data_IF_202991173459
#
_entry.id   IF_202991173459
#
_cell.length_a   1.000
_cell.length_b   1.000
_cell.length_c   1.000
_cell.angle_alpha   90.00
_cell.angle_beta   90.00
_cell.angle_gamma   90.00
#
_symmetry.space_group_name_H-M   'P 1'
#
loop_
_entity.id
_entity.type
_entity.pdbx_description
1 polymer ?
#
# COMPACT_ATOMS: atom_id res chain seq x y z
N UNK A 1 -6.90 24.03 6.04
CA UNK A 1 -5.69 23.81 4.97
C UNK A 1 -4.70 22.82 4.78
N UNK A 2 -4.91 21.70 4.04
CA UNK A 2 -3.47 20.83 3.98
C UNK A 2 -2.53 21.01 3.21
N UNK A 3 -1.51 21.68 4.43
CA UNK A 3 -0.36 21.78 3.20
C UNK A 3 0.16 20.99 2.71
N UNK A 4 0.09 20.46 1.11
CA UNK A 4 0.72 19.80 0.68
C UNK A 4 2.13 20.21 0.21
N UNK A 5 3.19 19.19 1.04
CA UNK A 5 4.51 19.60 0.79
C UNK A 5 4.54 19.83 -0.16
N UNK A 6 5.56 20.10 -1.50
CA UNK A 6 5.82 19.89 -2.62
C UNK A 6 6.75 18.50 -3.06
N UNK A 7 5.82 17.72 -4.18
CA UNK A 7 6.53 16.32 -4.32
C UNK A 7 5.98 15.42 -3.57
N UNK A 8 5.34 15.71 -2.13
CA UNK A 8 4.47 14.30 -1.66
C UNK A 8 3.70 13.97 -1.98
N UNK A 9 2.56 15.04 -3.05
CA UNK A 9 1.16 13.99 -3.64
C UNK A 9 2.11 12.99 -5.06
N UNK A 10 2.96 13.71 -5.10
CA UNK A 10 3.48 12.89 -6.39
C UNK A 10 4.53 11.36 -6.17
N UNK A 11 5.13 11.59 -4.99
CA UNK A 11 5.51 10.55 -4.29
C UNK A 11 3.81 9.50 -3.71
N UNK A 12 3.26 10.32 -3.08
CA UNK A 12 1.55 8.96 -2.79
C UNK A 12 1.14 8.50 -4.13
N UNK A 13 0.92 9.53 -4.70
CA UNK A 13 -0.43 9.50 -6.06
C UNK A 13 1.35 7.84 -6.66
N UNK A 14 2.18 8.01 -6.93
CA UNK A 14 3.22 7.02 -7.44
C UNK A 14 2.98 5.78 -6.75
N UNK A 15 3.22 5.21 -5.18
CA UNK A 15 2.92 4.23 -4.07
C UNK A 15 1.68 4.16 -4.62
N UNK A 16 0.73 4.46 -4.30
CA UNK A 16 -1.17 4.34 -4.72
C UNK A 16 -1.05 3.69 -6.27
N UNK A 17 -0.27 4.10 -7.32
CA UNK A 17 -0.75 3.60 -8.46
C UNK A 17 0.23 1.92 -8.60
N UNK A 18 1.03 2.16 -8.00
CA UNK A 18 2.15 0.73 -7.99
C UNK A 18 1.29 -0.55 -7.08
N UNK A 19 1.01 0.19 -6.03
CA UNK A 19 -0.29 -0.99 -4.76
C UNK A 19 -1.49 -1.22 -5.71
N UNK A 20 -2.05 -0.50 -6.13
CA UNK A 20 -3.14 -0.58 -7.43
C UNK A 20 -2.90 -1.63 -8.55
N UNK A 21 -1.89 -2.01 -8.77
CA UNK A 21 -1.26 -2.39 -10.01
C UNK A 21 -0.95 -4.08 -9.81
N UNK A 22 -0.23 -4.15 -8.64
CA UNK A 22 -0.71 -4.95 -7.90
C UNK A 22 -1.69 -5.80 -7.46
N UNK A 23 -2.56 -4.77 -6.67
CA UNK A 23 -4.02 -5.22 -6.48
C UNK A 23 -4.75 -5.59 -7.08
N UNK A 24 -4.90 -5.00 -8.94
CA UNK A 24 -5.37 -5.87 -9.56
C UNK A 24 -4.95 -6.65 -10.60
N UNK A 25 -3.95 -7.22 -10.49
CA UNK A 25 -3.32 -8.62 -10.75
C UNK A 25 -3.21 -9.74 -9.63
N UNK A 26 -4.04 -9.53 -8.62
CA UNK A 26 -4.78 -10.60 -7.43
C UNK A 26 -6.36 -10.54 -7.81
N UNK A 27 -6.71 -11.96 -7.75
CA UNK A 27 -8.18 -12.19 -8.59
C UNK A 27 -8.54 -11.66 -6.88
N UNK A 28 -10.00 -11.00 -7.15
CA UNK A 28 -11.00 -10.71 -5.89
C UNK A 28 -11.10 -11.51 -5.07
N UNK A 29 -11.52 -12.98 -5.12
CA UNK A 29 -11.73 -13.52 -4.34
C UNK A 29 -10.68 -14.33 -3.04
N UNK A 30 -9.27 -13.87 -3.45
CA UNK A 30 -7.97 -14.09 -2.78
C UNK A 30 -7.31 -12.41 -2.10
N UNK A 31 -8.01 -11.33 -2.80
CA UNK A 31 -7.22 -10.07 -2.70
C UNK A 31 -7.64 -9.56 -0.90
N UNK A 32 -5.82 -9.05 -0.50
CA UNK A 32 -6.46 -9.18 1.54
C UNK A 32 -6.90 -7.75 1.15
N UNK A 33 -7.57 -7.81 2.85
CA UNK A 33 -8.00 -6.87 3.24
C UNK A 33 -6.74 -5.94 3.74
N UNK A 34 -6.76 -4.77 2.95
CA UNK A 34 -4.94 -3.88 3.20
C UNK A 34 -5.94 -2.90 3.83
N UNK A 35 -7.48 -3.03 4.55
CA UNK A 35 -7.97 -1.90 5.76
C UNK A 35 -7.50 -1.64 6.56
N UNK A 36 -6.68 -3.09 6.89
CA UNK A 36 -6.34 -2.83 8.67
C UNK A 36 -6.24 -1.93 9.22
N UNK A 37 -6.21 -2.02 10.35
CA UNK A 37 -5.44 -1.17 11.94
C UNK A 37 -4.27 -0.39 11.79
N UNK A 38 -2.74 -1.17 10.85
CA UNK A 38 -1.79 -0.96 10.32
C UNK A 38 -1.87 0.47 9.43
N UNK A 39 -2.75 0.59 8.54
CA UNK A 39 -2.92 1.29 7.12
C UNK A 39 -3.76 2.23 7.55
N UNK A 40 -4.76 2.75 8.65
CA UNK A 40 -5.21 3.83 9.36
C UNK A 40 -3.68 4.58 9.76
N UNK A 41 -3.21 3.42 10.86
CA UNK A 41 -1.66 4.17 11.70
C UNK A 41 -1.15 4.66 10.27
N UNK A 42 -0.74 4.20 9.16
CA UNK A 42 0.23 5.02 7.94
C UNK A 42 -0.23 6.33 7.29
N UNK A 43 -1.40 6.17 7.11
CA UNK A 43 -2.51 7.21 6.30
C UNK A 43 -2.05 8.67 8.01
N UNK A 44 -2.42 7.85 9.34
CA UNK A 44 -1.84 9.60 9.88
C UNK A 44 -0.79 9.80 10.53
N UNK A 45 0.51 8.72 10.08
CA UNK A 45 1.84 9.28 10.05
C UNK A 45 1.93 10.38 8.91
N UNK A 46 1.33 9.88 7.83
CA UNK A 46 1.66 10.86 6.77
C UNK A 46 0.87 12.46 6.66
N UNK A 47 -0.50 12.23 7.26
CA UNK A 47 -1.22 13.09 7.45
C UNK A 47 -0.43 14.20 8.49
N UNK A 48 -0.16 13.13 10.00
CA UNK A 48 0.93 14.37 10.71
C UNK A 48 2.08 15.27 9.82
N UNK A 49 3.12 13.95 9.53
CA UNK A 49 4.33 14.34 8.48
C UNK A 49 3.69 15.72 7.71
N UNK A 50 3.20 15.98 7.21
CA UNK A 50 2.65 16.83 6.19
C UNK A 50 2.08 18.15 7.26
N UNK A 51 1.43 17.66 8.15
CA UNK A 51 1.25 18.69 8.82
C UNK A 51 2.14 19.55 9.97
N UNK A 52 2.70 18.69 10.25
CA UNK A 52 4.26 19.20 10.53
C UNK A 52 5.52 19.76 9.53
N UNK A 53 5.51 20.00 8.46
CA UNK A 53 6.00 20.36 7.53
C UNK A 53 7.36 19.23 7.01
N UNK A 54 7.44 18.11 7.65
CA UNK A 54 8.18 17.23 8.02
C UNK A 54 8.15 16.44 6.50
N UNK A 55 8.81 16.70 5.13
CA UNK A 55 8.76 15.90 4.05
C UNK A 55 9.45 14.88 4.19
N UNK A 56 10.62 14.76 4.97
CA UNK A 56 11.47 13.31 4.86
C UNK A 56 10.70 12.14 5.85
N UNK A 57 9.86 12.41 6.80
CA UNK A 57 9.42 11.94 7.60
C UNK A 57 7.31 10.57 6.68
N UNK A 58 7.40 11.81 5.93
CA UNK A 58 6.24 12.18 5.25
C UNK A 58 6.60 10.93 3.98
N UNK A 59 7.85 10.93 3.32
CA UNK A 59 8.38 10.33 2.23
C UNK A 59 8.87 9.08 3.08
N UNK A 60 8.88 8.56 3.89
CA UNK A 60 9.40 7.76 4.69
C UNK A 60 8.22 6.72 5.26
N UNK A 61 6.97 7.46 5.91
CA UNK A 61 5.22 6.87 5.54
C UNK A 61 4.92 6.43 4.73
N UNK A 62 5.19 7.08 3.04
CA UNK A 62 4.51 6.42 2.07
C UNK A 62 5.74 5.43 2.01
N UNK A 63 6.75 5.46 1.40
CA UNK A 63 7.82 4.10 1.47
C UNK A 63 7.41 2.66 2.38
N UNK A 64 7.26 3.12 3.47
CA UNK A 64 6.71 1.70 4.60
C UNK A 64 4.92 1.27 4.20
N UNK A 65 4.46 2.43 4.03
CA UNK A 65 3.34 2.08 3.23
C UNK A 65 2.85 1.28 2.15
N UNK A 66 3.77 1.47 1.27
CA UNK A 66 4.22 0.91 -0.41
C UNK A 66 4.63 -0.21 -0.22
N UNK A 67 5.59 -0.55 0.61
CA UNK A 67 6.40 -1.80 1.23
C UNK A 67 5.38 -2.85 1.87
N UNK A 68 4.84 -2.58 2.64
CA UNK A 68 3.52 -2.91 3.33
C UNK A 68 2.41 -3.53 2.60
N UNK A 69 1.97 -2.60 1.75
CA UNK A 69 1.09 -3.10 1.08
C UNK A 69 1.55 -4.76 -0.23
N UNK A 70 2.87 -4.07 -1.23
CA UNK A 70 3.17 -4.79 -1.78
C UNK A 70 3.62 -6.28 -1.06
N UNK A 71 3.81 -6.74 0.51
CA UNK A 71 4.23 -7.73 0.93
C UNK A 71 3.31 -8.56 1.55
N UNK A 72 1.93 -7.45 1.65
CA UNK A 72 0.47 -8.16 1.76
C UNK A 72 0.11 -8.68 0.68
N UNK A 73 -0.06 -8.00 -0.49
CA UNK A 73 -0.24 -8.95 -1.95
C UNK A 73 0.56 -9.63 -2.61
N UNK A 74 2.08 -9.35 -2.18
CA UNK A 74 2.69 -10.84 -2.43
C UNK A 74 2.55 -12.04 -1.69
N UNK A 75 1.85 -11.74 -0.41
CA UNK A 75 1.66 -12.64 -0.02
C UNK A 75 0.65 -13.87 -0.27
N UNK A 76 -0.57 -12.86 -0.36
CA UNK A 76 -1.39 -13.06 -1.26
C UNK A 76 -1.78 -14.09 -3.00
N UNK A 77 -0.37 -13.75 -3.54
CA UNK A 77 -0.07 -14.20 -4.39
C UNK A 77 0.69 -15.66 -4.20
N UNK A 78 1.39 -16.08 -3.38
CA UNK A 78 2.52 -17.10 -3.16
C UNK A 78 1.68 -18.30 -2.34
N UNK A 79 0.81 -17.66 -1.28
CA UNK A 79 -0.35 -18.78 -1.10
C UNK A 79 -1.50 -19.27 -1.30
N UNK A 80 -1.57 -18.88 -2.93
CA UNK A 80 -2.64 -19.52 -4.04
C UNK A 80 -2.25 -21.11 -3.93
N UNK A 81 -3.16 -21.74 -3.55
CA UNK A 81 -3.09 -23.29 -3.64
C UNK A 81 -2.74 -23.30 -5.23
N UNK A 82 -1.61 -24.27 -5.47
CA UNK A 82 -0.99 -25.08 -6.48
C UNK A 82 -2.87 -25.53 -6.51
N UNK A 83 -3.54 -24.84 -7.34
CA UNK A 83 -4.81 -25.93 -7.87
C UNK A 83 -3.92 -27.61 -8.52
N UNK A 84 -4.50 -28.20 -7.36
CA UNK A 84 -4.48 -29.56 -7.57
C UNK A 84 -4.77 -29.83 -9.06
N UNK A 85 -3.90 -30.12 -10.37
CA UNK A 85 -4.38 -30.27 -11.48
C UNK A 85 -4.68 -32.05 -11.37
N UNK A 86 -5.99 -32.02 -11.12
CA UNK A 86 -6.67 -33.00 -11.21
C UNK A 86 -7.58 -33.29 -11.88
N UNK A 87 -6.85 -34.22 -13.00
CA UNK A 87 -7.69 -34.47 -14.19
C UNK A 87 -7.59 -36.12 -14.25
N UNK A 88 -8.63 -36.60 -13.57
CA UNK A 88 -9.17 -37.95 -14.21
C UNK A 88 -9.18 -38.13 -15.66
#
# INVERSE_FOLDING_TARGET
MRRSLPGINAELAAAVRRVNVLDASIPESRRPDICGERWHRLEAEIDNACGAGDRDAALLAIRQWEQHAARALSRALLHAPLGVADRG
#
